data_IF_365869728501
#
_entry.id   IF_365869728501
#
_cell.length_a   1.000
_cell.length_b   1.000
_cell.length_c   1.000
_cell.angle_alpha   90.00
_cell.angle_beta   90.00
_cell.angle_gamma   90.00
#
_symmetry.space_group_name_H-M   'P 1'
#
loop_
_entity.id
_entity.type
_entity.pdbx_description
1 polymer ?
#
# COMPACT_ATOMS: atom_id res chain seq x y z
N UNK A 1 3.63 -0.90 0.25
CA UNK A 1 2.72 -1.31 1.46
C UNK A 1 1.74 -1.89 0.94
N UNK A 2 1.26 -2.78 1.35
CA UNK A 2 0.14 -3.76 1.33
C UNK A 2 -0.63 -4.27 2.75
N UNK A 3 -2.30 -4.17 2.60
CA UNK A 3 -3.20 -5.22 3.39
C UNK A 3 -3.81 -6.07 3.03
N UNK A 4 -3.45 -6.65 2.29
CA UNK A 4 -4.31 -7.73 1.10
C UNK A 4 -5.85 -7.09 0.18
N UNK A 5 -6.21 -5.85 0.79
CA UNK A 5 -7.45 -5.48 0.45
C UNK A 5 -7.68 -5.05 -0.82
N UNK A 6 -9.18 -5.11 -1.37
CA UNK A 6 -9.00 -5.24 -2.73
C UNK A 6 -8.67 -3.34 -3.73
N UNK A 7 -8.16 -2.56 -2.55
CA UNK A 7 -7.64 -1.00 -2.79
C UNK A 7 -5.90 -1.60 -2.94
N UNK A 8 -5.48 -2.46 -2.52
CA UNK A 8 -4.25 -2.59 -2.64
C UNK A 8 -4.33 -3.54 -4.63
N UNK A 9 -5.00 -3.84 -4.98
CA UNK A 9 -4.88 -4.83 -6.21
C UNK A 9 -4.96 -3.28 -7.51
N UNK A 10 -5.27 -2.09 -7.87
CA UNK A 10 -4.53 -1.46 -8.60
C UNK A 10 -3.27 -0.86 -8.71
N UNK A 11 -2.64 -0.65 -7.15
CA UNK A 11 -1.60 -0.51 -6.86
C UNK A 11 -0.37 -1.57 -7.35
N UNK A 12 -1.21 -3.14 -7.05
CA UNK A 12 -0.28 -4.13 -7.74
C UNK A 12 -0.34 -4.15 -9.37
N UNK A 13 -1.09 -3.83 -9.78
CA UNK A 13 -1.33 -3.54 -11.18
C UNK A 13 -0.06 -2.78 -11.75
N UNK A 14 0.06 -1.33 -11.08
CA UNK A 14 1.23 -0.58 -11.47
C UNK A 14 2.18 -0.84 -11.23
N UNK A 15 2.19 -1.67 -9.95
CA UNK A 15 3.87 -2.34 -9.36
C UNK A 15 3.89 -3.08 -10.43
N UNK A 16 3.31 -4.08 -10.90
CA UNK A 16 4.01 -5.04 -11.83
C UNK A 16 4.59 -4.77 -13.34
N UNK A 17 3.72 -3.19 -14.05
CA UNK A 17 4.50 -2.80 -15.03
C UNK A 17 5.65 -1.91 -14.83
N UNK A 18 6.13 -1.56 -13.63
CA UNK A 18 7.23 -1.10 -12.91
C UNK A 18 8.38 -2.21 -13.12
N UNK A 19 7.67 -3.34 -12.55
CA UNK A 19 8.87 -4.39 -12.72
C UNK A 19 9.07 -4.90 -13.66
N UNK A 20 8.07 -4.87 -14.81
CA UNK A 20 8.51 -5.11 -15.90
C UNK A 20 9.18 -4.10 -16.86
N UNK A 21 9.28 -3.21 -16.34
CA UNK A 21 9.85 -1.85 -17.28
C UNK A 21 11.34 -2.12 -16.70
N UNK A 22 11.75 -2.64 -15.29
CA UNK A 22 13.18 -3.31 -14.95
C UNK A 22 13.05 -1.81 -13.76
N UNK A 23 12.01 -1.55 -12.86
CA UNK A 23 12.08 -0.76 -11.85
C UNK A 23 12.31 -1.98 -10.95
N UNK A 24 13.17 -1.47 -9.62
CA UNK A 24 12.90 -2.38 -8.40
C UNK A 24 11.90 -2.26 -7.29
N UNK A 25 10.95 -3.41 -7.32
CA UNK A 25 10.22 -3.31 -6.85
C UNK A 25 9.72 -3.65 -4.99
N UNK A 26 9.56 -3.22 -4.11
CA UNK A 26 9.69 -3.59 -2.79
C UNK A 26 7.85 -3.66 -2.61
N UNK A 27 7.33 -5.18 -2.01
CA UNK A 27 6.61 -5.31 -1.17
C UNK A 27 6.55 -5.17 0.07
N UNK A 28 5.80 -4.60 0.91
CA UNK A 28 5.60 -4.50 2.33
C UNK A 28 4.89 -5.10 2.58
N UNK A 29 4.77 -5.46 3.54
CA UNK A 29 3.32 -6.20 4.99
C UNK A 29 4.09 -6.09 6.21
N UNK A 30 3.15 -5.44 6.94
CA UNK A 30 3.34 -5.13 8.54
C UNK A 30 2.80 -5.68 9.31
N UNK A 31 3.55 -6.60 10.42
CA UNK A 31 2.61 -7.65 11.48
C UNK A 31 3.12 -7.27 12.61
N UNK A 32 2.23 -7.29 13.49
CA UNK A 32 2.21 -7.45 14.72
C UNK A 32 3.80 -7.40 15.70
N UNK A 33 4.31 -8.58 15.59
CA UNK A 33 5.40 -9.21 15.85
C UNK A 33 6.42 -10.25 14.97
N UNK A 34 7.52 -10.59 15.84
CA UNK A 34 8.31 -11.69 15.30
C UNK A 34 7.28 -13.00 14.86
N UNK A 35 6.49 -13.07 16.13
CA UNK A 35 5.74 -14.56 15.78
C UNK A 35 4.75 -15.00 14.95
N UNK A 36 4.66 -13.80 13.90
CA UNK A 36 3.53 -13.25 13.03
C UNK A 36 4.09 -13.37 11.70
N UNK A 37 5.84 -13.77 11.88
CA UNK A 37 6.94 -13.54 10.36
C UNK A 37 5.85 -14.56 9.47
N UNK A 38 6.23 -15.70 9.74
CA UNK A 38 5.78 -16.84 9.21
C UNK A 38 4.96 -16.63 8.14
N UNK A 39 3.30 -16.26 8.52
CA UNK A 39 2.29 -16.12 8.18
C UNK A 39 2.18 -14.97 7.44
N UNK A 40 3.22 -14.15 7.58
CA UNK A 40 3.24 -12.87 6.89
C UNK A 40 3.87 -12.91 5.43
N UNK A 41 4.45 -13.91 5.43
CA UNK A 41 5.72 -13.99 4.68
C UNK A 41 4.71 -14.91 3.60
N UNK A 42 4.39 -15.97 3.72
CA UNK A 42 3.17 -16.71 3.51
C UNK A 42 2.57 -16.37 2.66
N UNK A 43 1.24 -15.25 3.58
CA UNK A 43 0.44 -14.52 3.16
C UNK A 43 1.14 -13.67 1.69
N UNK A 44 2.42 -12.63 1.95
CA UNK A 44 2.70 -11.56 0.95
C UNK A 44 3.68 -12.74 -0.26
N UNK A 45 4.15 -13.87 0.07
CA UNK A 45 4.06 -14.60 -1.22
C UNK A 45 3.28 -15.18 -2.00
N UNK A 46 1.76 -15.68 -1.53
CA UNK A 46 0.57 -15.81 -1.91
C UNK A 46 0.02 -14.69 -2.88
N UNK A 47 -0.19 -13.41 -1.92
CA UNK A 47 -0.08 -12.20 -2.62
C UNK A 47 -0.19 -11.85 -3.85
N UNK A 48 1.56 -11.84 -3.89
CA UNK A 48 2.59 -11.49 -4.94
C UNK A 48 2.49 -12.59 -6.35
N UNK A 49 2.42 -13.95 -6.04
CA UNK A 49 2.13 -14.66 -7.06
C UNK A 49 1.01 -14.52 -7.85
N UNK A 50 -0.19 -13.93 -7.20
CA UNK A 50 -1.65 -13.96 -7.75
C UNK A 50 -1.50 -12.88 -8.66
N UNK A 51 -0.56 -12.06 -8.04
CA UNK A 51 -0.68 -10.44 -8.96
C UNK A 51 0.97 -10.17 -10.44
N UNK A 52 1.45 -11.62 -10.31
CA UNK A 52 2.89 -11.33 -11.03
C UNK A 52 4.04 -10.62 -10.63
N UNK A 53 3.87 -10.50 -9.47
CA UNK A 53 4.78 -9.57 -8.71
C UNK A 53 5.89 -10.96 -7.80
N UNK A 54 5.98 -11.56 -8.32
CA UNK A 54 7.18 -13.18 -7.79
C UNK A 54 8.55 -12.84 -7.37
N UNK A 55 8.44 -11.99 -8.51
CA UNK A 55 10.40 -10.89 -8.18
C UNK A 55 10.52 -10.46 -7.80
N UNK A 56 9.68 -9.52 -7.29
CA UNK A 56 9.61 -8.30 -6.02
C UNK A 56 10.05 -8.36 -5.30
N UNK A 57 10.89 -7.77 -4.43
CA UNK A 57 11.31 -7.95 -3.46
C UNK A 57 10.12 -8.33 -1.87
N UNK A 58 10.02 -9.16 -1.34
CA UNK A 58 9.37 -8.79 -0.34
C UNK A 58 9.98 -8.59 1.10
N UNK A 59 8.94 -8.01 1.81
CA UNK A 59 9.34 -7.64 2.88
C UNK A 59 8.16 -7.73 4.12
N UNK A 60 8.66 -8.50 4.72
CA UNK A 60 7.44 -8.68 6.09
C UNK A 60 8.57 -7.98 7.12
N UNK A 61 7.45 -6.50 7.94
CA UNK A 61 8.39 -5.82 9.22
C UNK A 61 7.47 -6.31 10.38
N UNK A 62 8.19 -6.66 11.38
CA UNK A 62 7.86 -7.04 12.89
C UNK A 62 7.37 -6.12 13.71
N UNK A 63 7.59 -4.85 13.85
CA UNK A 63 7.97 -4.05 14.54
C UNK A 63 6.66 -3.44 15.15
N UNK A 64 5.51 -4.37 14.48
CA UNK A 64 4.14 -3.77 15.41
C UNK A 64 3.28 -2.38 15.18
N UNK A 65 4.20 -1.36 14.01
CA UNK A 65 4.09 -0.02 13.52
C UNK A 65 4.31 -0.14 12.00
N UNK A 66 2.95 -0.17 11.81
CA UNK A 66 2.60 0.36 10.12
C UNK A 66 3.26 1.55 9.67
N UNK A 67 3.01 3.01 10.38
CA UNK A 67 3.39 4.10 10.18
C UNK A 67 5.44 4.15 9.84
N UNK A 68 5.73 3.54 10.53
CA UNK A 68 6.98 3.66 11.01
C UNK A 68 8.13 2.61 9.94
N UNK A 69 7.07 1.24 9.86
CA UNK A 69 8.09 0.73 8.98
C UNK A 69 7.56 1.14 7.65
N UNK A 70 6.33 1.74 7.70
CA UNK A 70 6.43 2.65 5.66
C UNK A 70 7.47 3.56 5.81
N UNK A 71 7.47 4.04 6.48
CA UNK A 71 8.85 5.36 6.70
C UNK A 71 10.13 4.56 6.60
N UNK A 72 10.34 3.90 7.50
CA UNK A 72 11.51 3.03 7.58
C UNK A 72 11.94 2.88 5.87
N UNK A 73 10.99 1.79 5.57
CA UNK A 73 11.24 1.05 4.14
C UNK A 73 11.28 2.25 2.59
N UNK A 74 10.34 3.25 3.17
CA UNK A 74 10.39 4.30 2.33
C UNK A 74 11.82 5.20 2.15
N UNK A 75 13.00 5.18 2.80
CA UNK A 75 13.93 6.26 2.89
C UNK A 75 14.87 5.66 1.63
N UNK A 76 15.04 4.64 1.25
CA UNK A 76 15.99 4.38 0.20
C UNK A 76 14.89 4.17 -1.82
N UNK A 77 13.56 4.61 -1.20
CA UNK A 77 12.63 4.37 -2.31
C UNK A 77 12.46 5.56 -3.19
N UNK A 78 12.03 5.91 -4.01
CA UNK A 78 11.76 7.28 -5.27
C UNK A 78 10.50 7.51 -5.10
N UNK A 79 9.42 5.96 -4.88
CA UNK A 79 8.02 6.11 -4.62
C UNK A 79 7.33 5.15 -3.71
N UNK A 80 6.24 5.41 -2.99
CA UNK A 80 5.65 4.60 -2.07
C UNK A 80 4.12 4.84 -2.83
N UNK A 81 4.06 3.35 -3.20
CA UNK A 81 2.37 3.05 -4.04
C UNK A 81 1.45 2.39 -2.71
N UNK A 82 0.70 3.21 -2.06
CA UNK A 82 -0.51 2.50 -1.42
C UNK A 82 -2.20 2.40 -1.49
N UNK A 83 -2.87 1.72 -1.78
CA UNK A 83 -4.05 1.77 -2.15
C UNK A 83 -5.28 2.20 -0.48
N UNK A 84 -5.95 3.30 -1.45
CA UNK A 84 -6.68 3.98 -0.39
C UNK A 84 -8.31 3.15 -0.30
N UNK A 85 -8.54 2.87 1.03
CA UNK A 85 -9.76 2.20 0.87
C UNK A 85 -10.87 3.18 1.62
N UNK A 86 -12.05 2.97 1.37
CA UNK A 86 -13.22 4.27 1.36
C UNK A 86 -13.50 4.10 2.61
N UNK A 87 -12.98 4.41 3.32
CA UNK A 87 -13.58 5.19 4.55
C UNK A 87 -13.21 7.01 4.76
N UNK A 88 -13.16 7.87 3.58
CA UNK A 88 -13.70 9.34 3.32
C UNK A 88 -11.96 9.77 3.65
N UNK A 89 -11.06 8.77 3.22
CA UNK A 89 -9.11 8.66 2.83
C UNK A 89 -8.55 10.17 1.73
N UNK A 90 -9.42 9.71 0.83
CA UNK A 90 -9.41 11.07 -0.08
C UNK A 90 -10.09 12.58 0.32
N UNK A 91 -11.33 12.17 0.76
CA UNK A 91 -12.46 13.33 1.41
C UNK A 91 -11.62 13.68 2.47
N UNK A 92 -10.96 12.60 3.39
CA UNK A 92 -10.13 13.88 4.03
C UNK A 92 -9.14 14.19 3.96
N UNK A 93 -8.12 14.08 3.12
CA UNK A 93 -6.80 14.77 2.06
C UNK A 93 -7.28 16.28 1.91
N UNK A 94 -8.70 15.92 0.97
CA UNK A 94 -9.41 17.15 0.38
C UNK A 94 -9.52 18.05 1.92
N UNK A 95 -9.79 17.65 2.95
CA UNK A 95 -10.24 18.37 4.39
C UNK A 95 -9.23 18.05 5.38
N UNK A 96 -8.00 18.08 4.89
CA UNK A 96 -6.98 18.60 5.93
C UNK A 96 -6.95 17.41 7.45
N UNK A 97 -6.98 16.31 7.15
CA UNK A 97 -7.39 15.33 8.25
C UNK A 97 -6.51 14.50 8.62
N UNK A 98 -6.11 14.50 9.91
CA UNK A 98 -4.69 13.77 10.88
C UNK A 98 -4.53 11.93 10.40
N UNK A 99 -5.02 11.59 9.45
CA UNK A 99 -5.16 10.32 8.85
C UNK A 99 -4.07 9.85 8.33
N UNK A 100 -2.92 10.53 7.81
CA UNK A 100 -1.57 10.15 7.26
C UNK A 100 -0.59 10.71 7.49
N UNK A 101 -0.15 10.34 8.83
CA UNK A 101 1.00 10.99 9.61
C UNK A 101 2.23 10.31 8.38
N UNK A 102 2.66 9.14 7.83
CA UNK A 102 3.27 8.27 7.07
C UNK A 102 3.25 9.07 5.80
N UNK A 103 2.52 10.07 5.31
CA UNK A 103 2.62 10.81 4.22
C UNK A 103 3.47 12.15 4.55
N UNK A 104 3.29 12.67 5.61
CA UNK A 104 4.77 13.29 6.12
C UNK A 104 5.56 12.99 6.30
N UNK A 105 6.02 11.75 6.66
CA UNK A 105 7.29 11.24 7.06
C UNK A 105 7.95 10.32 6.13
N UNK A 106 7.68 10.89 4.85
CA UNK A 106 8.02 10.04 3.56
C UNK A 106 8.91 11.00 2.93
N UNK A 107 10.04 11.31 2.45
CA UNK A 107 10.73 11.98 1.15
C UNK A 107 10.65 11.97 0.14
N UNK A 108 9.55 10.99 -0.10
CA UNK A 108 9.36 10.53 -1.54
C UNK A 108 7.91 10.66 -2.38
N UNK A 109 7.71 10.50 -3.89
CA UNK A 109 6.29 10.44 -4.49
C UNK A 109 5.23 9.44 -3.55
N UNK A 110 4.68 10.02 -3.36
CA UNK A 110 3.24 8.95 -2.64
C UNK A 110 2.20 8.77 -4.15
N UNK A 111 1.77 7.83 -4.56
CA UNK A 111 0.60 7.37 -5.06
C UNK A 111 -0.01 6.83 -4.22
N UNK A 112 -1.31 7.25 -3.98
CA UNK A 112 -2.75 6.41 -3.80
C UNK A 112 -3.82 6.38 -4.77
N UNK A 113 -3.85 4.64 -4.33
CA UNK A 113 -4.74 4.25 -5.98
C UNK A 113 -5.95 3.99 -5.65
N UNK A 114 -7.05 3.88 -5.81
CA UNK A 114 -8.59 3.72 -5.45
C UNK A 114 -8.72 2.96 -6.58
N UNK A 115 -9.40 1.84 -6.44
CA UNK A 115 -10.15 1.20 -7.87
C UNK A 115 -11.69 1.27 -7.01
N UNK A 116 -12.56 1.99 -7.77
CA UNK A 116 -13.78 2.39 -7.54
C UNK A 116 -14.21 1.09 -7.88
N UNK A 117 -15.48 0.66 -6.77
CA UNK A 117 -16.55 0.43 -7.05
C UNK A 117 -17.86 0.47 -7.74
N UNK A 118 -18.73 0.03 -7.73
CA UNK A 118 -20.36 0.62 -8.23
C UNK A 118 -20.99 1.35 -7.34
N UNK A 119 -20.26 2.85 -6.94
CA UNK A 119 -21.14 3.43 -7.08
C UNK A 119 -20.40 4.92 -7.14
N UNK A 120 -21.52 5.78 -8.20
CA UNK A 120 -20.91 7.49 -8.60
C UNK A 120 -20.18 7.78 -7.53
N UNK A 121 -18.96 8.88 -8.80
CA UNK A 121 -18.73 10.00 -7.96
C UNK A 121 -19.44 11.27 -7.13
N UNK A 122 -20.80 11.21 -7.54
CA UNK A 122 -21.55 11.69 -6.76
C UNK A 122 -22.16 11.09 -5.86
N UNK A 123 -22.31 9.95 -5.28
CA UNK A 123 -22.62 9.48 -4.14
C UNK A 123 -21.38 9.09 -2.99
N UNK A 124 -20.09 9.32 -3.89
CA UNK A 124 -19.35 9.60 -2.77
C UNK A 124 -18.90 10.70 -2.27
N UNK A 125 -19.08 11.62 -2.89
CA UNK A 125 -18.95 13.40 -2.47
C UNK A 125 -20.18 13.66 -2.25
N UNK A 126 -21.76 13.31 -2.67
CA UNK A 126 -22.52 13.88 -1.72
C UNK A 126 -23.37 12.70 -0.50
N UNK A 127 -22.92 12.04 0.11
CA UNK A 127 -22.88 11.03 0.61
C UNK A 127 -24.68 10.24 0.88
N UNK A 128 -25.08 10.04 -0.60
CA UNK A 128 -26.41 9.13 -0.42
C UNK A 128 -26.24 8.28 -1.24
#
# INVERSE_FOLDING_TARGET
PTAGGYSSDLSAEVASILLEQGSDVSLLYAVDDESEREAGEAFLGEWADERGLDDANRIVDTSGDVEDSIARHAGDRSMVMMGATREGLLSRLVRGSLAFEVLNDVDCTVLLAERPQQRSLVERIFGR
#
